data_IF_492582570217
#
_entry.id   IF_492582570217
#
_cell.length_a   1.000
_cell.length_b   1.000
_cell.length_c   1.000
_cell.angle_alpha   90.00
_cell.angle_beta   90.00
_cell.angle_gamma   90.00
#
_symmetry.space_group_name_H-M   'P 1'
#
loop_
_entity.id
_entity.type
_entity.pdbx_description
1 polymer ?
#
# COMPACT_ATOMS: atom_id res chain seq x y z
N UNK A 1 -5.26 -7.31 38.84
CA UNK A 1 -5.20 -6.29 37.75
C UNK A 1 -4.31 -6.04 37.04
N UNK A 2 -3.47 -6.63 36.15
CA UNK A 2 -2.27 -6.14 35.50
C UNK A 2 -3.12 -5.28 34.29
N UNK A 3 -2.75 -3.86 33.83
CA UNK A 3 -3.19 -2.96 33.67
C UNK A 3 -1.87 -2.62 32.52
N UNK A 4 -1.86 -3.66 31.57
CA UNK A 4 -1.16 -3.79 30.35
C UNK A 4 -1.47 -2.37 29.63
N UNK A 5 -1.23 -1.46 29.67
CA UNK A 5 -1.80 -0.41 28.23
C UNK A 5 -0.48 -1.23 26.86
N UNK A 6 -1.18 -1.05 25.88
CA UNK A 6 -0.45 -1.38 24.87
C UNK A 6 0.74 -0.06 24.63
N UNK A 7 2.07 -1.05 24.67
CA UNK A 7 3.07 -0.09 24.32
C UNK A 7 3.12 1.34 23.33
N UNK A 8 3.95 1.95 23.29
CA UNK A 8 3.81 2.99 22.26
C UNK A 8 3.54 2.23 20.74
N UNK A 9 4.50 1.18 21.06
CA UNK A 9 4.95 0.66 19.52
C UNK A 9 3.62 0.24 18.86
N UNK A 10 2.61 -0.86 20.13
CA UNK A 10 1.34 -1.26 19.27
C UNK A 10 0.54 -0.14 19.16
N UNK A 11 0.74 1.13 19.27
CA UNK A 11 -0.33 2.14 18.99
C UNK A 11 -0.51 2.70 17.85
N UNK A 12 1.06 3.12 17.10
CA UNK A 12 1.42 3.13 15.97
C UNK A 12 1.47 2.37 15.42
N UNK A 13 2.05 0.99 15.44
CA UNK A 13 1.68 -0.56 14.39
C UNK A 13 0.04 -0.43 13.97
N UNK A 14 -0.66 -0.22 15.46
CA UNK A 14 -2.01 -0.49 14.90
C UNK A 14 -2.62 0.69 14.34
N UNK A 15 -2.78 1.97 14.27
CA UNK A 15 -3.15 2.92 13.63
C UNK A 15 -2.44 3.37 12.77
N UNK A 16 -1.91 3.09 12.15
CA UNK A 16 -0.66 2.70 10.66
C UNK A 16 -1.60 1.45 10.11
N UNK A 17 -1.90 0.21 10.74
CA UNK A 17 -2.32 -0.49 9.81
C UNK A 17 -3.76 -0.21 9.60
N UNK A 18 -4.48 0.62 10.41
CA UNK A 18 -6.07 1.05 10.16
C UNK A 18 -6.25 2.13 9.04
N UNK A 19 -4.82 3.09 8.57
CA UNK A 19 -4.98 3.95 7.84
C UNK A 19 -4.73 3.38 6.52
N UNK A 20 -3.60 2.31 6.37
CA UNK A 20 -3.19 1.67 5.18
C UNK A 20 -4.20 0.29 4.68
N UNK A 21 -5.26 0.09 5.85
CA UNK A 21 -6.27 -0.68 5.25
C UNK A 21 -7.81 -0.14 5.30
N UNK A 22 -7.58 1.33 5.50
CA UNK A 22 -8.73 2.02 5.43
C UNK A 22 -10.12 2.25 6.13
N UNK A 23 -9.71 1.26 7.84
CA UNK A 23 -10.47 1.28 8.65
C UNK A 23 -10.53 2.69 9.06
N UNK A 24 -9.46 3.57 9.12
CA UNK A 24 -9.53 5.31 8.96
C UNK A 24 -9.38 5.31 8.04
N UNK A 25 -10.13 6.37 7.24
CA UNK A 25 -10.83 6.89 6.31
C UNK A 25 -9.89 8.10 5.84
N UNK A 26 -9.64 8.39 4.30
CA UNK A 26 -8.91 9.32 4.26
C UNK A 26 -9.59 10.80 4.29
N UNK A 27 -8.91 11.66 5.05
CA UNK A 27 -9.65 13.09 5.47
C UNK A 27 -10.64 12.43 6.65
N UNK A 28 -10.78 11.00 7.24
CA UNK A 28 -11.44 11.14 8.71
C UNK A 28 -10.26 12.00 9.58
N UNK A 29 -11.23 12.58 10.77
CA UNK A 29 -10.72 13.06 11.80
C UNK A 29 -10.57 12.40 12.83
N UNK A 30 -9.37 12.34 13.44
CA UNK A 30 -8.78 11.63 14.64
C UNK A 30 -8.38 12.08 15.93
N UNK A 31 -9.38 11.96 16.76
CA UNK A 31 -9.29 12.68 18.23
C UNK A 31 -8.97 11.43 19.26
N UNK A 32 -7.79 12.07 19.55
CA UNK A 32 -6.99 11.04 20.68
C UNK A 32 -8.29 10.18 22.03
N UNK A 33 -9.28 10.68 21.91
CA UNK A 33 -10.30 10.37 22.57
C UNK A 33 -10.67 9.24 22.32
N UNK A 34 -11.64 9.36 20.55
CA UNK A 34 -12.40 8.81 20.16
C UNK A 34 -11.63 7.53 19.89
N UNK A 35 -10.45 8.01 19.36
CA UNK A 35 -9.42 6.55 19.22
C UNK A 35 -8.98 5.82 20.24
N UNK A 36 -9.00 6.10 21.65
CA UNK A 36 -8.86 5.92 22.72
C UNK A 36 -10.34 4.46 23.09
N UNK A 37 -10.97 5.29 23.17
CA UNK A 37 -12.67 4.32 23.05
C UNK A 37 -12.83 3.26 22.35
N UNK A 38 -12.35 3.53 20.91
CA UNK A 38 -12.62 2.38 20.11
C UNK A 38 -11.59 1.50 20.24
N UNK A 39 -10.28 1.37 20.37
CA UNK A 39 -9.18 0.23 20.52
C UNK A 39 -8.76 0.63 21.86
N UNK A 40 -8.94 0.85 22.90
CA UNK A 40 -8.78 0.58 24.38
C UNK A 40 -7.05 0.97 24.49
N UNK A 41 -6.57 2.17 24.21
CA UNK A 41 -4.99 2.70 23.69
C UNK A 41 -5.19 4.03 24.81
N UNK A 42 -3.83 3.86 25.57
CA UNK A 42 -3.80 5.16 26.34
C UNK A 42 -3.81 6.04 25.42
N UNK A 43 -3.68 7.58 26.03
CA UNK A 43 -3.60 9.24 25.27
C UNK A 43 -2.68 9.10 25.05
N UNK A 44 -1.67 8.57 25.62
CA UNK A 44 -0.25 9.06 25.56
C UNK A 44 0.16 7.87 24.36
N UNK A 45 -0.07 7.05 24.09
CA UNK A 45 0.76 6.18 23.33
C UNK A 45 -0.36 6.26 22.03
N UNK A 46 -1.34 6.78 21.82
CA UNK A 46 -2.32 7.63 20.85
C UNK A 46 -1.45 8.79 20.22
N UNK A 47 -1.19 9.70 20.90
CA UNK A 47 -0.15 11.22 20.52
C UNK A 47 1.18 11.07 20.12
N UNK A 48 1.54 10.11 20.56
CA UNK A 48 3.29 9.42 19.98
C UNK A 48 2.78 8.81 18.80
N UNK A 49 1.63 8.01 18.36
CA UNK A 49 1.41 7.11 17.20
C UNK A 49 1.17 8.55 15.98
N UNK A 50 0.14 9.35 16.40
CA UNK A 50 -0.55 10.48 15.72
C UNK A 50 0.83 11.25 15.20
N UNK A 51 2.01 11.40 16.58
CA UNK A 51 2.50 13.05 15.79
C UNK A 51 3.68 11.88 14.74
N UNK A 52 4.30 10.28 14.97
CA UNK A 52 5.09 9.60 13.99
C UNK A 52 4.21 9.60 12.79
N UNK A 53 3.44 9.01 12.61
CA UNK A 53 2.20 9.21 11.94
C UNK A 53 2.06 10.32 10.51
N UNK A 54 2.15 11.39 11.44
CA UNK A 54 2.33 12.94 10.67
C UNK A 54 3.86 12.92 10.25
N UNK A 55 4.85 12.58 10.99
CA UNK A 55 6.11 12.64 10.10
C UNK A 55 6.36 11.68 8.80
N UNK A 56 5.59 11.05 8.43
CA UNK A 56 5.48 10.32 7.77
C UNK A 56 4.22 10.91 6.74
N UNK A 57 3.73 11.55 6.64
CA UNK A 57 2.68 12.29 6.04
C UNK A 57 0.71 11.25 6.06
N UNK A 58 1.34 10.33 6.62
CA UNK A 58 0.08 9.34 6.94
C UNK A 58 -1.68 10.58 7.58
N UNK A 59 -0.85 11.51 8.28
CA UNK A 59 -1.68 12.08 8.83
C UNK A 59 -1.62 13.70 8.74
N UNK A 60 -2.32 15.00 9.18
CA UNK A 60 -2.22 15.99 9.49
C UNK A 60 -2.32 16.17 10.48
N UNK A 61 -1.57 16.83 11.47
CA UNK A 61 -1.59 17.48 12.65
C UNK A 61 -2.76 18.56 12.52
N UNK A 62 -4.05 18.48 13.40
CA UNK A 62 -4.81 19.96 12.98
C UNK A 62 -4.04 20.65 14.51
N UNK A 63 -3.66 22.38 14.43
CA UNK A 63 -3.97 23.08 16.04
C UNK A 63 -5.10 22.45 16.62
N UNK A 64 -5.10 22.28 17.96
CA UNK A 64 -6.04 22.13 18.70
C UNK A 64 -6.95 21.35 18.50
N UNK A 65 -7.12 20.30 17.74
CA UNK A 65 -8.27 19.92 16.86
C UNK A 65 -7.88 18.52 16.82
N UNK A 66 -6.76 17.64 17.11
CA UNK A 66 -6.44 16.12 16.81
C UNK A 66 -5.71 16.35 15.83
N UNK A 67 -5.64 15.09 15.09
CA UNK A 67 -4.99 15.06 13.87
C UNK A 67 -6.57 14.56 12.57
N UNK A 68 -6.06 14.54 11.35
CA UNK A 68 -6.91 14.13 10.45
C UNK A 68 -5.74 12.96 9.04
N UNK A 69 -6.77 11.86 8.98
CA UNK A 69 -6.16 11.27 7.89
C UNK A 69 -5.87 11.77 6.66
N UNK A 70 -4.64 11.47 6.49
CA UNK A 70 -3.95 12.96 4.92
C UNK A 70 -5.19 12.36 3.91
N UNK A 71 -5.71 13.52 3.22
CA UNK A 71 -6.42 13.38 1.99
C UNK A 71 -5.47 12.24 0.83
N UNK A 72 -6.12 11.71 -0.30
CA UNK A 72 -6.13 11.06 -0.98
C UNK A 72 -5.67 11.84 -2.33
N UNK A 73 -4.99 12.25 -3.11
CA UNK A 73 -4.76 13.58 -4.30
C UNK A 73 -4.07 12.64 -5.45
N UNK A 74 -4.84 13.40 -6.70
CA UNK A 74 -3.93 12.68 -7.67
C UNK A 74 -2.27 12.97 -8.21
N UNK A 75 -2.45 14.84 -7.64
CA UNK A 75 -0.90 14.64 -8.12
C UNK A 75 -0.08 14.27 -6.99
N UNK A 76 -0.28 14.20 -5.86
CA UNK A 76 0.79 13.34 -4.78
C UNK A 76 0.71 11.81 -5.39
N UNK A 77 -0.51 11.10 -5.57
CA UNK A 77 -0.44 9.79 -6.25
C UNK A 77 0.38 9.35 -7.30
N UNK A 78 0.31 10.87 -8.25
CA UNK A 78 1.56 10.35 -9.54
C UNK A 78 3.32 10.73 -9.24
N UNK A 79 3.36 11.76 -8.04
CA UNK A 79 4.62 11.98 -7.50
C UNK A 79 5.06 10.60 -6.78
N UNK A 80 4.68 10.12 -5.61
CA UNK A 80 4.51 9.28 -5.27
C UNK A 80 5.18 7.98 -6.49
N UNK A 81 4.00 7.68 -7.41
CA UNK A 81 4.35 6.57 -8.27
C UNK A 81 5.68 6.63 -9.07
N UNK A 82 6.18 8.05 -9.12
CA UNK A 82 7.23 8.22 -9.78
C UNK A 82 8.63 8.04 -9.37
N UNK A 83 8.26 8.31 -8.30
CA UNK A 83 9.59 7.98 -6.72
C UNK A 83 9.37 6.14 -6.70
N UNK A 84 8.30 5.75 -6.38
CA UNK A 84 8.73 4.35 -6.46
C UNK A 84 8.85 3.32 -7.76
N UNK A 85 8.74 3.74 -8.89
CA UNK A 85 9.32 3.21 -9.97
C UNK A 85 10.82 3.49 -9.94
N UNK A 86 11.62 4.71 -9.83
CA UNK A 86 12.76 4.97 -9.81
C UNK A 86 13.19 3.95 -8.96
N UNK A 87 12.90 3.91 -7.77
CA UNK A 87 13.24 3.19 -6.49
C UNK A 87 13.05 1.39 -6.88
N UNK A 88 11.91 1.14 -7.26
CA UNK A 88 11.53 -0.30 -7.60
C UNK A 88 12.74 -1.07 -8.71
N UNK A 89 13.32 -0.12 -10.23
CA UNK A 89 14.17 -0.20 -10.53
C UNK A 89 15.51 -0.27 -10.31
N UNK A 90 15.68 0.37 -8.87
CA UNK A 90 17.35 0.19 -8.82
C UNK A 90 17.10 -0.58 -7.94
N UNK A 91 16.58 -1.58 -6.92
CA UNK A 91 16.41 -2.75 -6.09
C UNK A 91 16.12 -3.79 -6.63
N UNK A 92 15.51 -3.92 -8.21
CA UNK A 92 15.18 -5.17 -8.72
C UNK A 92 16.70 -5.08 -9.64
N UNK A 93 16.96 -4.21 -10.08
CA UNK A 93 18.49 -4.30 -10.61
C UNK A 93 19.48 -5.00 -9.57
N UNK A 94 19.78 -4.53 -8.64
CA UNK A 94 20.74 -4.64 -7.51
C UNK A 94 20.19 -6.44 -6.80
N UNK A 95 19.05 -6.29 -6.74
CA UNK A 95 18.46 -8.14 -6.11
C UNK A 95 19.15 -8.82 -7.98
N UNK A 96 18.96 -8.81 -8.93
CA UNK A 96 18.74 -9.94 -9.83
C UNK A 96 20.54 -9.71 -9.93
N UNK A 97 21.41 -8.89 -9.66
CA UNK A 97 22.80 -9.05 -9.70
C UNK A 97 23.53 -9.55 -8.38
N UNK A 98 22.58 -9.80 -7.47
CA UNK A 98 23.16 -10.09 -6.68
C UNK A 98 22.75 -11.58 -5.94
N UNK A 99 21.15 -11.77 -6.34
CA UNK A 99 20.67 -13.14 -5.65
C UNK A 99 21.05 -14.30 -5.60
N UNK A 100 21.32 -14.82 -4.97
CA UNK A 100 21.66 -16.48 -5.06
C UNK A 100 20.16 -17.54 -5.42
N UNK A 101 20.37 -19.05 -5.06
CA UNK A 101 19.41 -19.80 -5.04
C UNK A 101 18.11 -20.40 -4.61
N UNK A 102 18.90 -19.65 -3.16
CA UNK A 102 17.59 -19.50 -2.04
C UNK A 102 16.73 -18.19 -2.44
N UNK A 103 17.58 -17.18 -2.54
CA UNK A 103 16.32 -16.38 -3.15
C UNK A 103 15.38 -16.64 -4.56
N UNK A 104 15.99 -16.56 -5.33
CA UNK A 104 15.26 -17.57 -6.74
C UNK A 104 13.89 -18.73 -5.98
N UNK A 105 14.31 -19.60 -5.39
CA UNK A 105 13.29 -20.38 -4.54
C UNK A 105 12.11 -19.46 -3.71
N UNK A 106 12.21 -18.27 -2.91
CA UNK A 106 11.51 -17.63 -2.13
C UNK A 106 10.65 -17.03 -2.71
N UNK A 107 10.99 -16.15 -4.55
CA UNK A 107 10.83 -15.29 -5.00
C UNK A 107 9.28 -16.51 -5.60
N UNK A 108 9.57 -18.06 -6.06
CA UNK A 108 8.72 -18.97 -6.61
C UNK A 108 7.78 -19.19 -5.32
N UNK A 109 7.94 -19.03 -4.49
CA UNK A 109 7.30 -19.71 -3.21
C UNK A 109 6.72 -18.62 -2.87
N UNK A 110 7.16 -17.45 -2.79
CA UNK A 110 5.89 -16.02 -2.88
C UNK A 110 4.71 -16.25 -4.08
N UNK A 111 5.20 -16.02 -5.00
CA UNK A 111 4.13 -16.26 -6.24
C UNK A 111 3.57 -17.48 -6.29
N UNK A 112 3.80 -18.50 -6.10
CA UNK A 112 2.89 -19.91 -5.85
C UNK A 112 1.83 -19.34 -4.51
N UNK A 113 1.88 -18.76 -3.32
CA UNK A 113 1.38 -18.19 -2.34
C UNK A 113 0.04 -17.10 -3.18
N UNK A 114 0.99 -16.04 -3.73
CA UNK A 114 0.03 -15.48 -4.08
C UNK A 114 -0.95 -15.71 -5.26
N UNK A 115 -0.63 -17.28 -6.67
CA UNK A 115 -1.48 -17.63 -7.22
C UNK A 115 -2.96 -18.48 -6.63
N UNK A 116 -2.54 -18.88 -5.23
CA UNK A 116 -3.98 -19.65 -4.66
C UNK A 116 -4.03 -18.27 -3.81
N UNK A 117 -3.98 -17.42 -3.55
CA UNK A 117 -4.99 -16.20 -3.32
C UNK A 117 -5.72 -15.59 -4.26
N UNK A 118 -7.03 -16.26 -3.88
CA UNK A 118 -8.34 -14.96 -4.77
C UNK A 118 -8.09 -13.80 -4.89
N UNK A 119 -8.42 -13.48 -6.39
CA UNK A 119 -8.38 -12.14 -6.45
C UNK A 119 -9.50 -11.37 -6.52
N UNK A 120 -9.87 -10.40 -5.10
CA UNK A 120 -10.80 -9.52 -4.81
C UNK A 120 -11.59 -9.08 -5.91
N UNK A 121 -13.35 -9.17 -5.75
CA UNK A 121 -14.05 -8.76 -6.72
C UNK A 121 -14.87 -7.98 -6.03
N UNK A 122 -15.34 -7.47 -5.04
CA UNK A 122 -16.25 -7.03 -3.95
C UNK A 122 -15.64 -6.81 -3.04
N UNK A 123 -16.14 -5.42 -3.34
CA UNK A 123 -15.50 -4.76 -1.35
C UNK A 123 -16.05 -5.53 0.08
N UNK A 124 -17.02 -5.86 -0.19
CA UNK A 124 -17.77 -6.70 0.87
C UNK A 124 -16.36 -8.29 1.14
N UNK A 125 -15.37 -8.52 0.19
CA UNK A 125 -14.78 -9.66 0.79
C UNK A 125 -13.81 -9.13 1.41
N UNK A 126 -13.81 -8.37 2.69
CA UNK A 126 -12.68 -7.65 3.41
C UNK A 126 -11.72 -8.74 3.98
N UNK A 127 -11.98 -9.50 4.59
CA UNK A 127 -10.80 -10.85 4.44
C UNK A 127 -10.11 -10.89 3.38
N UNK A 128 -10.41 -11.52 1.91
CA UNK A 128 -10.13 -11.86 0.83
C UNK A 128 -9.20 -10.56 0.14
N UNK A 129 -9.95 -9.31 0.20
CA UNK A 129 -8.65 -8.42 -0.02
C UNK A 129 -7.67 -8.59 0.75
N UNK A 130 -7.45 -8.16 2.58
CA UNK A 130 -6.49 -8.32 3.08
C UNK A 130 -5.75 -9.72 3.22
N UNK A 131 -6.01 -10.29 2.80
CA UNK A 131 -5.32 -12.17 2.62
C UNK A 131 -4.77 -11.67 1.02
N UNK A 132 -5.37 -11.33 0.09
CA UNK A 132 -4.83 -11.18 -1.42
C UNK A 132 -3.08 -9.78 -1.01
N UNK A 133 -3.67 -9.10 -0.63
CA UNK A 133 -2.56 -7.57 -0.70
C UNK A 133 -1.54 -8.04 0.23
N UNK A 134 -1.53 -8.78 1.71
CA UNK A 134 -0.43 -9.78 1.88
C UNK A 134 0.63 -10.46 1.24
N UNK A 135 -0.04 -11.69 0.64
CA UNK A 135 0.61 -12.62 -0.61
C UNK A 135 1.26 -11.52 -1.61
N UNK A 136 0.51 -10.76 -1.95
CA UNK A 136 0.80 -9.61 -3.01
C UNK A 136 1.83 -8.44 -2.88
N UNK A 137 1.48 -8.24 -1.71
CA UNK A 137 2.92 -7.55 -1.28
C UNK A 137 4.42 -8.58 -0.90
N UNK A 138 4.00 -9.63 -0.41
CA UNK A 138 5.62 -10.76 -0.08
C UNK A 138 5.99 -11.18 -1.19
N UNK A 139 5.39 -11.18 -2.67
CA UNK A 139 5.93 -11.65 -3.83
C UNK A 139 6.58 -10.04 -4.49
N UNK A 140 6.12 -9.06 -4.26
CA UNK A 140 6.84 -7.30 -4.92
C UNK A 140 8.34 -8.07 -4.03
N UNK A 141 8.14 -7.90 -2.44
CA UNK A 141 9.21 -7.60 -1.34
C UNK A 141 10.31 -8.66 -1.85
N UNK A 142 9.69 -10.34 -2.23
CA UNK A 142 11.25 -11.24 -2.98
C UNK A 142 11.77 -10.85 -3.91
N UNK A 143 11.03 -10.21 -5.19
CA UNK A 143 11.33 -9.76 -6.17
C UNK A 143 12.48 -9.12 -5.89
N UNK A 144 12.90 -7.96 -4.58
CA UNK A 144 13.77 -7.07 -4.03
C UNK A 144 14.39 -7.49 -3.49
N UNK A 145 14.14 -8.44 -2.46
CA UNK A 145 15.04 -9.13 -1.48
C UNK A 145 16.56 -8.90 -1.30
N UNK A 146 17.00 -9.64 -2.42
CA UNK A 146 18.21 -9.48 -2.56
C UNK A 146 19.26 -8.74 -3.09
N UNK A 147 18.28 -6.86 -2.76
CA UNK A 147 18.95 -5.78 -3.38
C UNK A 147 20.73 -5.49 -2.94
N UNK A 148 20.73 -5.85 -1.59
CA UNK A 148 21.59 -5.83 -0.82
C UNK A 148 22.01 -4.33 0.02
N UNK A 149 21.17 -3.56 0.15
CA UNK A 149 20.98 -2.15 0.40
C UNK A 149 20.04 -2.57 1.96
N UNK A 150 19.97 -2.43 3.39
CA UNK A 150 18.85 -1.99 3.85
C UNK A 150 18.29 -1.08 3.88
N UNK A 151 18.92 0.34 3.47
CA UNK A 151 18.20 1.66 3.25
C UNK A 151 17.38 1.50 2.00
N UNK A 152 17.88 0.43 0.73
CA UNK A 152 16.64 1.14 -0.07
C UNK A 152 15.76 -0.07 -0.37
N UNK A 153 15.71 -1.12 0.52
CA UNK A 153 14.90 -1.90 1.26
C UNK A 153 13.38 -0.70 2.16
N UNK A 154 14.13 -0.05 3.33
CA UNK A 154 13.34 0.49 3.95
C UNK A 154 12.35 2.06 3.11
N UNK A 155 13.25 2.15 2.11
CA UNK A 155 12.47 3.55 1.18
C UNK A 155 11.95 2.67 0.53
N UNK A 156 11.79 1.39 -0.19
CA UNK A 156 10.83 0.76 -1.58
C UNK A 156 9.86 0.35 -0.22
N UNK A 157 9.82 -0.30 1.07
CA UNK A 157 9.05 -0.63 1.43
C UNK A 157 7.68 0.70 2.10
N UNK A 158 7.91 1.53 2.36
CA UNK A 158 7.36 3.21 2.91
C UNK A 158 6.77 3.44 1.86
N UNK A 159 7.68 3.38 0.66
CA UNK A 159 6.93 3.80 -0.65
C UNK A 159 5.69 2.90 -1.31
N UNK A 160 5.87 1.56 -0.87
CA UNK A 160 4.97 0.04 -1.46
C UNK A 160 4.05 -0.01 -0.81
N UNK A 161 4.30 0.85 0.78
CA UNK A 161 3.06 0.90 1.45
C UNK A 161 2.00 1.67 1.38
N UNK A 162 2.50 3.23 1.15
CA UNK A 162 1.94 4.54 0.97
C UNK A 162 1.19 4.48 -0.45
N UNK A 163 1.44 3.98 -1.69
CA UNK A 163 1.07 3.83 -2.47
C UNK A 163 -0.12 2.14 -2.57
N UNK A 164 -0.28 1.35 -1.48
CA UNK A 164 -0.94 0.71 -0.96
C UNK A 164 -2.21 0.94 -0.57
N UNK A 165 -2.41 2.06 -0.07
CA UNK A 165 -3.78 2.85 0.88
C UNK A 165 -4.12 3.27 -0.57
N UNK A 166 -3.99 3.72 -1.75
CA UNK A 166 -4.24 3.84 -3.30
C UNK A 166 -4.58 3.09 -3.76
N UNK A 167 -4.00 1.67 -3.95
CA UNK A 167 -4.52 0.84 -4.66
C UNK A 167 -6.29 0.15 -3.57
N UNK A 168 -5.85 0.10 -2.36
CA UNK A 168 -6.95 -0.39 -1.48
C UNK A 168 -8.13 0.68 -1.68
N UNK A 169 -7.99 1.80 -2.25
CA UNK A 169 -9.39 2.68 -2.42
C UNK A 169 -10.06 2.31 -3.54
N UNK A 170 -9.52 1.53 -4.24
CA UNK A 170 -10.07 1.22 -5.71
C UNK A 170 -10.74 0.02 -5.45
N UNK A 171 -10.08 -0.91 -4.40
CA UNK A 171 -10.69 -2.35 -3.88
C UNK A 171 -11.93 -2.05 -2.92
N UNK A 172 -12.11 -1.29 -2.30
CA UNK A 172 -13.09 -0.81 -1.01
C UNK A 172 -14.45 0.35 -1.83
N UNK A 173 -13.57 0.65 -3.11
CA UNK A 173 -14.68 1.90 -3.80
C UNK A 173 -15.55 0.93 -4.44
N UNK A 174 -17.19 1.25 -4.18
CA UNK A 174 -18.41 0.38 -4.25
C UNK A 174 -19.09 0.30 -5.71
N UNK A 175 -17.83 0.13 -6.77
CA UNK A 175 -17.96 0.10 -7.75
C UNK A 175 -17.55 -1.70 -8.26
N UNK A 176 -18.84 -2.06 -9.20
CA UNK A 176 -18.32 -3.69 -9.80
C UNK A 176 -17.07 -2.69 -10.59
N UNK A 177 -15.50 -3.33 -10.64
CA UNK A 177 -14.69 -2.80 -11.91
C UNK A 177 -15.55 -3.66 -12.54
N UNK A 178 -15.36 -3.11 -14.04
CA UNK A 178 -15.46 -3.86 -15.21
C UNK A 178 -15.02 -4.43 -15.30
N UNK A 179 -14.99 -5.78 -15.30
CA UNK A 179 -14.32 -6.51 -16.18
C UNK A 179 -12.78 -5.89 -16.94
N UNK A 180 -11.33 -5.71 -16.38
CA UNK A 180 -10.18 -5.15 -16.44
C UNK A 180 -10.06 -6.31 -17.47
N UNK A 181 -9.76 -6.52 -18.84
CA UNK A 181 -8.99 -7.13 -19.59
C UNK A 181 -7.69 -7.23 -18.92
N UNK A 182 -7.38 -6.60 -18.00
CA UNK A 182 -6.15 -6.63 -17.33
C UNK A 182 -6.27 -7.90 -16.46
N UNK A 183 -5.15 -9.17 -16.82
CA UNK A 183 -5.05 -10.35 -16.13
C UNK A 183 -3.39 -10.19 -15.43
N UNK A 184 -3.35 -9.24 -14.32
CA UNK A 184 -2.53 -9.28 -12.92
C UNK A 184 -1.48 -10.61 -12.80
N UNK A 185 -2.54 -11.49 -12.92
CA UNK A 185 -1.40 -12.98 -12.75
C UNK A 185 -0.35 -13.03 -13.84
N UNK A 186 -0.80 -12.62 -15.33
CA UNK A 186 -0.27 -12.77 -16.46
C UNK A 186 1.27 -11.62 -15.92
N UNK A 187 0.88 -10.61 -15.54
CA UNK A 187 1.86 -9.51 -15.25
C UNK A 187 2.42 -9.85 -14.52
N UNK A 188 2.47 -10.25 -12.91
CA UNK A 188 3.66 -11.41 -12.43
C UNK A 188 4.15 -12.33 -12.74
N UNK A 189 3.47 -13.19 -13.88
CA UNK A 189 4.19 -13.97 -13.98
C UNK A 189 5.19 -13.68 -14.75
N UNK A 190 5.34 -12.75 -16.02
CA UNK A 190 5.94 -11.90 -17.00
C UNK A 190 7.16 -11.53 -15.91
N UNK A 191 6.75 -10.94 -14.91
CA UNK A 191 7.99 -9.83 -13.99
C UNK A 191 8.63 -11.02 -13.76
N UNK A 192 8.50 -12.28 -12.76
CA UNK A 192 9.11 -13.33 -11.86
C UNK A 192 10.03 -13.75 -13.19
N UNK A 193 9.38 -14.36 -14.24
CA UNK A 193 10.62 -15.10 -15.71
C UNK A 193 11.39 -13.83 -16.01
N UNK A 194 11.45 -12.54 -16.33
CA UNK A 194 12.19 -12.03 -16.59
C UNK A 194 13.24 -12.17 -14.58
N UNK A 195 12.78 -12.00 -13.96
CA UNK A 195 13.93 -11.98 -12.64
C UNK A 195 14.78 -12.90 -12.95
N UNK A 196 14.03 -14.26 -12.68
CA UNK A 196 14.67 -15.40 -12.91
C UNK A 196 15.34 -16.45 -14.30
N UNK A 197 15.12 -15.29 -15.11
CA UNK A 197 16.55 -15.06 -16.48
C UNK A 197 16.79 -14.21 -16.16
N UNK A 198 17.20 -13.48 -15.08
CA UNK A 198 18.22 -12.02 -14.76
C UNK A 198 18.17 -11.02 -16.04
N UNK A 199 17.24 -11.03 -16.74
CA UNK A 199 17.13 -9.86 -17.67
C UNK A 199 16.79 -8.60 -17.18
N UNK A 200 17.87 -7.79 -16.36
CA UNK A 200 17.33 -6.90 -15.57
C UNK A 200 16.38 -5.50 -16.01
N UNK A 201 16.61 -5.56 -17.81
CA UNK A 201 15.95 -4.79 -18.27
C UNK A 201 14.91 -4.93 -18.81
N UNK A 202 14.67 -6.35 -19.11
CA UNK A 202 12.86 -6.53 -19.14
C UNK A 202 12.23 -6.29 -18.09
N UNK A 203 12.74 -6.95 -16.89
CA UNK A 203 12.36 -7.31 -15.34
C UNK A 203 11.62 -5.75 -15.12
N UNK A 204 12.52 -4.58 -14.80
CA UNK A 204 12.14 -3.13 -15.08
C UNK A 204 11.43 -2.53 -15.75
N UNK A 205 11.16 -2.78 -16.97
CA UNK A 205 10.34 -2.55 -18.00
C UNK A 205 8.74 -3.14 -17.98
N UNK A 206 8.85 -4.80 -17.27
CA UNK A 206 7.50 -5.08 -17.19
C UNK A 206 7.20 -4.69 -15.67
N UNK A 207 7.45 -4.14 -14.51
CA UNK A 207 7.52 -4.12 -13.27
C UNK A 207 6.95 -2.21 -13.97
N UNK A 208 7.60 -1.41 -14.89
CA UNK A 208 7.15 0.12 -14.38
C UNK A 208 5.80 -0.21 -15.17
N UNK A 209 5.42 -0.99 -16.25
CA UNK A 209 4.45 -1.20 -16.79
C UNK A 209 2.83 -1.30 -15.95
N UNK A 210 3.89 -2.54 -15.36
CA UNK A 210 2.60 -3.13 -14.07
C UNK A 210 2.32 -2.15 -12.95
N UNK A 211 3.37 -1.40 -12.67
CA UNK A 211 2.60 -0.15 -11.32
C UNK A 211 2.17 1.04 -12.26
N UNK A 212 2.44 1.41 -13.48
CA UNK A 212 1.78 2.62 -14.56
C UNK A 212 -0.06 1.88 -14.69
N UNK A 213 -0.14 0.83 -15.07
CA UNK A 213 -1.28 0.51 -15.45
C UNK A 213 -2.18 0.39 -13.68
N UNK A 214 -1.25 0.15 -12.50
CA UNK A 214 -2.37 0.44 -11.50
C UNK A 214 -2.27 1.53 -11.03
N UNK A 215 -1.11 2.37 -11.09
CA UNK A 215 -1.09 4.01 -10.98
C UNK A 215 -2.72 4.51 -12.14
N UNK A 216 -2.32 4.27 -13.39
CA UNK A 216 -3.91 4.96 -14.44
C UNK A 216 -5.32 4.23 -13.93
N UNK A 217 -5.36 3.32 -13.01
CA UNK A 217 -6.42 2.40 -12.73
C UNK A 217 -6.85 3.46 -11.42
N UNK A 218 -5.91 3.89 -10.42
CA UNK A 218 -6.34 4.06 -9.48
C UNK A 218 -6.49 5.80 -9.74
N UNK A 219 -6.19 7.13 -10.71
CA UNK A 219 -6.32 8.04 -10.79
C UNK A 219 -7.81 8.11 -11.77
N UNK A 220 -8.28 7.42 -12.80
CA UNK A 220 -9.22 7.04 -13.40
C UNK A 220 -10.44 7.34 -12.23
N UNK A 221 -10.34 6.35 -10.70
CA UNK A 221 -10.96 6.67 -9.62
C UNK A 221 -11.62 7.65 -8.76
N UNK A 222 -10.19 8.28 -8.75
CA UNK A 222 -10.18 9.49 -8.14
C UNK A 222 -10.85 10.54 -8.58
N UNK A 223 -10.53 10.82 -10.01
CA UNK A 223 -11.23 11.87 -10.98
C UNK A 223 -13.07 11.31 -10.65
N UNK A 224 -13.36 10.30 -11.06
CA UNK A 224 -14.79 9.98 -10.41
C UNK A 224 -15.13 10.25 -9.28
N UNK A 225 -14.73 10.04 -8.21
CA UNK A 225 -15.00 10.42 -7.27
C UNK A 225 -15.04 12.12 -7.15
N UNK A 226 -14.19 12.47 -7.59
CA UNK A 226 -14.16 14.45 -7.81
C UNK A 226 -15.22 14.56 -8.84
N UNK A 227 -15.83 14.20 -9.58
CA UNK A 227 -16.93 14.55 -10.71
C UNK A 227 -18.34 14.60 -9.58
N UNK A 228 -18.17 13.06 -9.13
CA UNK A 228 -19.71 13.27 -8.24
C UNK A 228 -20.15 14.09 -6.84
N UNK A 229 -18.80 14.16 -5.91
CA UNK A 229 -18.60 15.53 -5.02
C UNK A 229 -18.61 16.72 -5.20
N UNK A 230 -18.38 17.60 -7.04
CA UNK A 230 -18.85 18.31 -7.33
C UNK A 230 -20.09 18.52 -7.83
N UNK A 231 -20.94 17.40 -8.04
CA UNK A 231 -22.07 17.64 -8.75
C UNK A 231 -23.22 17.21 -7.67
N UNK A 232 -23.01 16.97 -6.38
CA UNK A 232 -23.93 16.94 -5.40
C UNK A 232 -23.80 18.15 -4.73
N UNK A 233 -22.14 18.56 -4.71
CA UNK A 233 -22.29 20.13 -4.24
C UNK A 233 -23.17 21.28 -4.53
N UNK A 234 -23.62 21.23 -6.08
CA UNK A 234 -24.17 22.34 -6.71
C UNK A 234 -25.77 21.96 -6.89
N UNK A 235 -26.15 20.95 -6.19
CA UNK A 235 -27.59 20.53 -6.03
C UNK A 235 -28.28 20.99 -4.76
N UNK A 236 -27.70 21.70 -3.69
CA UNK A 236 -27.71 22.45 -2.44
C UNK A 236 -28.40 23.80 -2.82
#
# INVERSE_FOLDING_TARGET
MNDHAPAPVAAYDLLRHEILHGALMAGERLRAADLRARYGLGLTPIREALLRLAAEGLVRLEANRGARVSAVSVIELRDLMRTRRAIEALCLREAIARGDDAWEAEILRAMHMLSRAPVPRSPDQRDQIAHWQAMHQQFHHALVAACGSPWLLRIWADLADHSERYRKLRLLANRSLPPSERDVTVEHNAIMEAVLDRDADRAVALMDAHLGRTEALVVDLLDDISELTATEGNTA
#
